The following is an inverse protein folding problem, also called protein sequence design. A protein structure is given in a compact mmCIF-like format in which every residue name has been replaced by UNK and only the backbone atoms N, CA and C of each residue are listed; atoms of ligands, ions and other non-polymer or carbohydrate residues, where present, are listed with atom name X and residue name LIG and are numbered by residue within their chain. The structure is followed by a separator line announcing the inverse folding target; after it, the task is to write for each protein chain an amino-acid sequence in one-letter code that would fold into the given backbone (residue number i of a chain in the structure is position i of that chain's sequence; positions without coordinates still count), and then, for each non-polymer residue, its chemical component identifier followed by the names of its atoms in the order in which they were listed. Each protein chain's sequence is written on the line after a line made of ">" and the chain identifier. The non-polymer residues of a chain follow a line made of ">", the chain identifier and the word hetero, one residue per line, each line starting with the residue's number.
data_IF_975226557001
#
_entry.id   IF_975226557001
#
_cell.length_a   1.000
_cell.length_b   1.000
_cell.length_c   1.000
_cell.angle_alpha   90.00
_cell.angle_beta   90.00
_cell.angle_gamma   90.00
#
_symmetry.space_group_name_H-M   'P 1'
#
loop_
_entity.id
_entity.type
_entity.pdbx_description
1 polymer ?
#
# COMPACT_ATOMS: atom_id res chain seq x y z
N UNK A 1 12.35 -12.34 -13.66
CA UNK A 1 12.38 -10.92 -13.65
C UNK A 1 13.76 -10.99 -13.67
N UNK A 2 14.18 -10.38 -15.18
CA UNK A 2 16.39 -10.69 -15.85
C UNK A 2 16.76 -9.75 -14.09
N UNK A 3 16.21 -8.85 -13.82
CA UNK A 3 17.25 -7.57 -12.90
C UNK A 3 16.71 -8.28 -11.41
N UNK A 4 16.23 -9.12 -10.57
CA UNK A 4 15.63 -9.37 -9.75
C UNK A 4 17.13 -10.38 -8.97
N UNK A 5 16.94 -9.34 -7.57
CA UNK A 5 18.21 -10.46 -6.90
C UNK A 5 17.84 -11.87 -6.58
N UNK A 6 18.72 -12.59 -6.72
CA UNK A 6 18.59 -13.81 -6.87
C UNK A 6 18.18 -14.87 -5.41
N UNK A 7 18.21 -13.80 -4.00
CA UNK A 7 17.53 -13.93 -2.59
C UNK A 7 16.00 -14.19 -2.83
N UNK A 8 15.60 -13.23 -3.25
CA UNK A 8 14.20 -12.68 -3.55
C UNK A 8 13.24 -13.65 -3.78
N UNK A 9 12.38 -13.79 -2.65
CA UNK A 9 11.36 -14.60 -3.47
C UNK A 9 10.33 -14.37 -3.12
N UNK A 10 9.40 -14.15 -4.61
CA UNK A 10 7.89 -13.49 -4.42
C UNK A 10 6.90 -14.87 -3.84
N UNK A 11 5.95 -14.20 -3.17
CA UNK A 11 4.43 -15.41 -3.09
C UNK A 11 3.55 -14.57 -3.26
N UNK A 12 2.44 -15.33 -3.45
CA UNK A 12 1.11 -15.38 -3.14
C UNK A 12 0.08 -16.55 -2.82
N UNK A 13 -0.90 -15.58 -2.31
CA UNK A 13 -2.03 -16.62 -1.86
C UNK A 13 -3.55 -17.15 -2.89
N UNK A 14 -2.88 -16.96 -4.01
CA UNK A 14 -3.84 -16.97 -5.47
C UNK A 14 -3.12 -18.33 -5.81
N UNK A 15 -3.77 -19.52 -6.57
CA UNK A 15 -2.84 -20.14 -7.32
C UNK A 15 -2.75 -19.31 -8.54
N UNK A 16 -2.10 -20.24 -9.65
CA UNK A 16 -1.55 -19.68 -10.62
C UNK A 16 -1.43 -17.92 -11.30
N UNK A 17 -0.81 -17.12 -10.16
CA UNK A 17 -0.75 -15.28 -9.82
C UNK A 17 0.49 -15.51 -9.67
N UNK A 18 1.63 -15.33 -10.31
CA UNK A 18 2.64 -14.73 -10.05
C UNK A 18 3.52 -14.03 -10.84
N UNK A 19 4.73 -13.26 -10.76
CA UNK A 19 5.37 -12.00 -11.77
C UNK A 19 4.74 -12.37 -13.43
N UNK A 20 4.52 -13.39 -13.97
CA UNK A 20 4.19 -13.75 -15.36
C UNK A 20 2.38 -12.73 -15.80
N UNK A 21 1.73 -13.21 -14.55
CA UNK A 21 0.58 -12.91 -14.76
C UNK A 21 0.31 -11.49 -14.38
N UNK A 22 0.88 -11.15 -13.41
CA UNK A 22 1.31 -9.45 -13.20
C UNK A 22 2.00 -8.91 -14.27
N UNK A 23 3.04 -9.08 -14.89
CA UNK A 23 3.34 -8.57 -16.31
C UNK A 23 2.34 -8.32 -17.08
N UNK A 24 1.44 -9.49 -17.53
CA UNK A 24 0.50 -9.47 -18.10
C UNK A 24 -0.53 -8.41 -17.71
N UNK A 25 -0.98 -8.14 -16.65
CA UNK A 25 -1.70 -6.80 -15.85
C UNK A 25 -0.83 -5.66 -16.22
N UNK A 26 -0.16 -5.56 -15.34
CA UNK A 26 0.91 -4.48 -15.73
C UNK A 26 0.73 -3.38 -17.15
N UNK A 27 1.19 -4.57 -18.36
CA UNK A 27 0.77 -4.57 -19.75
C UNK A 27 -0.25 -3.56 -20.33
N UNK A 28 -1.42 -4.87 -19.89
CA UNK A 28 -2.62 -4.58 -19.98
C UNK A 28 -3.35 -3.05 -20.11
N UNK A 29 -2.74 -2.51 -18.36
CA UNK A 29 -3.23 -1.55 -17.99
C UNK A 29 -2.85 -0.18 -18.51
N UNK A 30 -1.91 -0.67 -18.84
CA UNK A 30 -0.41 0.53 -19.68
C UNK A 30 -0.68 1.04 -20.93
N UNK A 31 -1.25 -0.29 -21.48
CA UNK A 31 -2.00 -0.24 -22.87
C UNK A 31 -3.30 0.82 -22.77
N UNK A 32 -3.81 0.36 -22.22
CA UNK A 32 -5.28 1.01 -22.18
C UNK A 32 -5.31 2.43 -21.70
N UNK A 33 -4.59 2.89 -21.18
CA UNK A 33 -3.75 4.31 -20.75
C UNK A 33 -3.19 5.15 -21.85
N UNK A 34 -2.74 4.42 -22.55
CA UNK A 34 -1.40 5.05 -23.78
C UNK A 34 0.17 5.11 -23.11
N UNK A 35 0.04 4.32 -21.51
CA UNK A 35 1.59 4.67 -20.98
C UNK A 35 2.62 3.73 -21.16
N UNK A 36 2.38 3.08 -22.27
CA UNK A 36 3.00 1.69 -23.00
C UNK A 36 4.78 3.41 -23.09
N UNK A 37 5.30 2.86 -22.36
CA UNK A 37 6.97 3.48 -22.59
C UNK A 37 7.58 4.42 -21.33
N UNK A 38 6.65 5.07 -20.23
CA UNK A 38 6.58 5.65 -19.06
C UNK A 38 7.89 4.90 -18.39
N UNK A 39 7.66 2.94 -18.38
CA UNK A 39 8.31 2.30 -17.72
C UNK A 39 9.87 1.44 -18.59
N UNK A 40 11.31 1.74 -17.97
CA UNK A 40 12.25 0.95 -18.89
C UNK A 40 12.03 -0.40 -18.49
N UNK A 41 12.63 -1.78 -19.35
CA UNK A 41 12.41 -2.71 -18.88
C UNK A 41 12.55 -3.08 -17.54
N UNK A 42 13.85 -2.46 -17.33
CA UNK A 42 14.42 -2.40 -15.88
C UNK A 42 13.27 -2.11 -14.87
N UNK A 43 12.76 -1.15 -14.99
CA UNK A 43 11.86 -0.22 -13.73
C UNK A 43 10.64 -1.26 -13.86
N UNK A 44 10.10 -1.99 -15.51
CA UNK A 44 8.74 -2.88 -15.02
C UNK A 44 9.35 -4.38 -14.36
N UNK A 45 10.29 -4.66 -14.58
CA UNK A 45 10.76 -5.77 -13.63
C UNK A 45 10.63 -5.76 -12.40
N UNK A 46 10.89 -4.28 -11.53
CA UNK A 46 10.66 -4.21 -10.52
C UNK A 46 9.80 -3.53 -9.70
N UNK A 47 8.83 -2.96 -10.77
CA UNK A 47 7.36 -2.74 -10.33
C UNK A 47 6.60 -3.96 -10.14
N UNK A 48 6.50 -4.67 -10.67
CA UNK A 48 5.88 -6.66 -11.30
C UNK A 48 6.53 -6.95 -9.79
N UNK A 49 7.36 -7.19 -9.28
CA UNK A 49 8.45 -7.62 -8.31
C UNK A 49 7.76 -6.92 -6.81
N UNK A 50 8.01 -5.20 -7.06
CA UNK A 50 7.21 -4.49 -5.49
C UNK A 50 5.46 -4.55 -5.42
N UNK A 51 5.00 -4.50 -6.92
CA UNK A 51 3.20 -4.97 -6.30
C UNK A 51 3.19 -6.46 -5.84
N UNK A 52 3.71 -7.66 -6.22
CA UNK A 52 3.07 -8.55 -6.32
C UNK A 52 3.94 -8.96 -4.47
N UNK A 53 5.18 -8.32 -4.48
CA UNK A 53 5.62 -8.59 -3.04
C UNK A 53 5.00 -7.67 -1.75
N UNK A 54 4.88 -6.56 -1.57
CA UNK A 54 3.83 -5.47 -1.44
C UNK A 54 2.45 -6.27 -0.69
N UNK A 55 1.68 -6.93 -2.20
CA UNK A 55 0.60 -7.02 -1.93
C UNK A 55 0.56 -8.58 -0.94
N UNK A 56 1.33 -9.57 -1.34
CA UNK A 56 1.37 -10.21 -0.65
C UNK A 56 1.79 -9.92 1.08
N UNK A 57 2.89 -9.21 1.05
CA UNK A 57 3.59 -8.78 2.46
C UNK A 57 2.22 -8.32 3.88
N UNK A 58 1.75 -7.09 3.22
CA UNK A 58 1.21 -6.21 3.85
C UNK A 58 -0.39 -6.18 4.07
N UNK A 59 -1.43 -7.17 2.87
CA UNK A 59 -2.23 -7.64 2.34
C UNK A 59 -2.41 -8.62 2.58
N UNK A 60 -1.89 -9.85 3.55
CA UNK A 60 -2.61 -11.29 3.16
C UNK A 60 -3.73 -11.99 3.34
N UNK A 61 -4.74 -11.19 3.71
CA UNK A 61 -5.92 -11.37 3.90
C UNK A 61 -6.73 -11.27 2.32
N UNK A 62 -6.42 -10.30 2.00
CA UNK A 62 -6.82 -10.04 0.30
C UNK A 62 -5.90 -10.97 -0.60
N UNK A 63 -7.03 -11.87 -1.44
CA UNK A 63 -6.14 -12.47 -2.84
C UNK A 63 -5.16 -11.96 -3.73
N UNK A 64 -3.65 -11.69 -3.63
CA UNK A 64 -3.26 -11.54 -3.97
C UNK A 64 -3.35 -10.62 -5.98
N UNK A 65 -4.11 -11.55 -6.49
CA UNK A 65 -4.58 -11.12 -7.63
C UNK A 65 -5.20 -9.62 -7.61
N UNK A 66 -5.85 -9.88 -6.44
CA UNK A 66 -7.13 -8.56 -6.18
C UNK A 66 -6.34 -7.62 -5.82
N UNK A 67 -5.23 -6.98 -4.94
CA UNK A 67 -4.70 -6.17 -4.49
C UNK A 67 -3.73 -5.48 -5.64
N UNK A 68 -3.33 -7.17 -6.31
CA UNK A 68 -2.23 -6.47 -7.57
C UNK A 68 -2.26 -5.80 -8.22
N UNK A 69 -4.22 -5.81 -9.03
CA UNK A 69 -4.43 -5.23 -9.88
C UNK A 69 -5.07 -4.27 -9.73
N UNK A 70 -5.31 -3.94 -8.00
CA UNK A 70 -5.70 -2.71 -7.24
C UNK A 70 -4.93 -1.59 -7.21
N UNK A 71 -3.32 -1.89 -7.39
CA UNK A 71 -1.96 -1.40 -7.00
C UNK A 71 -1.81 -0.55 -8.22
N UNK A 72 -1.99 -1.88 -9.31
CA UNK A 72 -1.16 -1.26 -10.71
C UNK A 72 -2.59 -0.06 -11.13
N UNK A 73 -3.81 -0.22 -10.97
CA UNK A 73 -4.39 0.65 -10.91
C UNK A 73 -4.31 2.31 -10.04
N UNK A 74 -3.51 1.73 -9.32
CA UNK A 74 -3.64 3.23 -8.29
C UNK A 74 -2.14 3.74 -8.85
N UNK A 75 -1.30 2.85 -8.77
CA UNK A 75 -0.45 3.74 -10.18
C UNK A 75 -0.24 4.32 -10.98
N UNK A 76 -1.30 3.60 -11.91
CA UNK A 76 -2.09 4.48 -12.94
C UNK A 76 -2.73 6.00 -12.54
N UNK A 77 -3.48 5.94 -11.67
CA UNK A 77 -4.12 6.90 -10.79
C UNK A 77 -3.31 8.01 -10.62
N UNK A 78 -2.38 7.74 -9.87
CA UNK A 78 -1.32 9.03 -8.96
C UNK A 78 -0.13 9.25 -10.07
N UNK A 79 -0.08 8.32 -11.11
CA UNK A 79 1.46 8.84 -11.85
C UNK A 79 1.55 8.38 -12.98
N UNK A 80 0.01 7.96 -14.03
CA UNK A 80 0.42 7.37 -15.37
C UNK A 80 1.58 6.55 -15.30
N UNK A 81 2.28 5.86 -14.60
CA UNK A 81 3.48 5.23 -14.37
C UNK A 81 4.44 5.44 -14.70
N UNK A 82 4.81 7.08 -14.35
CA UNK A 82 6.24 7.49 -14.21
C UNK A 82 6.43 7.36 -12.91
N UNK A 83 8.06 7.09 -12.99
CA UNK A 83 7.98 6.63 -11.56
C UNK A 83 9.00 7.91 -10.92
N UNK A 84 9.35 8.78 -11.83
CA UNK A 84 10.07 9.88 -10.73
C UNK A 84 9.02 11.28 -11.13
N UNK A 85 7.92 10.86 -11.18
CA UNK A 85 6.62 12.36 -10.79
C UNK A 85 6.49 12.17 -9.69
N UNK A 86 6.85 14.22 -9.84
CA UNK A 86 6.83 15.13 -8.57
C UNK A 86 5.62 16.07 -8.96
N UNK A 87 4.92 15.89 -8.09
CA UNK A 87 3.58 16.66 -8.11
C UNK A 87 3.47 17.70 -6.95
N UNK A 88 3.34 19.17 -6.87
CA UNK A 88 3.15 20.53 -6.26
C UNK A 88 2.30 19.42 -5.06
N UNK A 89 3.01 19.73 -3.67
CA UNK A 89 2.16 18.80 -2.34
C UNK A 89 0.69 19.35 -2.23
N UNK A 90 -0.21 18.88 -1.76
CA UNK A 90 -1.15 19.30 -1.25
C UNK A 90 -1.07 20.77 -0.18
N UNK A 91 -1.76 21.41 0.39
CA UNK A 91 -0.95 22.85 0.99
C UNK A 91 -0.33 22.68 2.44
N UNK A 92 -0.32 21.74 2.85
CA UNK A 92 0.79 21.23 4.00
C UNK A 92 1.73 20.15 4.25
N UNK A 93 1.11 18.76 2.97
CA UNK A 93 1.65 18.09 3.21
C UNK A 93 3.11 17.76 2.60
N UNK A 94 3.77 18.92 1.75
CA UNK A 94 4.88 18.75 0.54
C UNK A 94 4.76 18.43 -0.43
N UNK A 95 5.30 17.97 -1.81
CA UNK A 95 5.30 17.59 -2.67
C UNK A 95 5.53 15.76 -2.75
N UNK A 96 4.89 15.38 -3.49
CA UNK A 96 4.36 13.91 -3.77
C UNK A 96 4.79 13.48 -4.88
N UNK A 97 5.75 12.21 -4.36
CA UNK A 97 6.62 11.77 -5.78
C UNK A 97 6.11 10.51 -5.64
N UNK A 98 7.35 9.87 -6.99
CA UNK A 98 6.95 8.48 -7.55
C UNK A 98 5.83 8.14 -8.00
N UNK A 99 5.64 6.55 -8.12
CA UNK A 99 4.48 5.41 -8.72
C UNK A 99 3.34 5.94 -8.13
N UNK A 100 2.84 6.10 -6.72
CA UNK A 100 1.79 6.14 -5.36
C UNK A 100 1.71 7.28 -4.96
N UNK A 101 2.89 8.23 -5.66
CA UNK A 101 2.65 9.88 -4.79
C UNK A 101 2.94 10.34 -3.35
N UNK A 102 4.18 9.52 -2.83
CA UNK A 102 4.62 9.42 -1.57
C UNK A 102 4.51 10.93 -1.49
N UNK A 103 4.29 11.39 0.02
CA UNK A 103 4.97 12.66 0.21
C UNK A 103 6.15 12.32 1.48
N UNK A 104 7.74 12.22 1.16
CA UNK A 104 8.16 12.00 2.00
C UNK A 104 9.00 13.15 3.14
N UNK A 105 8.30 14.45 2.68
CA UNK A 105 8.66 14.65 3.59
C UNK A 105 7.65 15.96 4.11
N UNK A 106 7.80 17.13 4.34
CA UNK A 106 6.09 18.09 4.87
C UNK A 106 5.17 17.53 5.76
N UNK A 107 4.10 18.01 5.70
CA UNK A 107 3.34 17.65 6.82
C UNK A 107 3.20 16.09 7.39
N UNK A 108 3.22 15.40 5.63
CA UNK A 108 3.19 13.77 6.02
C UNK A 108 3.80 13.10 6.37
N UNK A 109 5.22 13.40 6.24
CA UNK A 109 6.49 12.20 6.91
C UNK A 109 6.38 11.41 6.29
N UNK A 110 6.01 10.91 5.96
CA UNK A 110 5.87 9.32 5.42
C UNK A 110 7.46 8.29 5.01
N UNK A 111 8.36 9.15 4.88
CA UNK A 111 9.60 8.34 4.74
C UNK A 111 9.69 8.41 6.27
N UNK A 112 9.95 9.18 7.15
CA UNK A 112 10.52 9.21 8.77
C UNK A 112 9.25 8.16 9.74
N UNK A 113 8.09 8.39 9.01
CA UNK A 113 6.86 7.58 9.86
C UNK A 113 7.59 6.08 9.54
N UNK A 114 7.82 5.76 7.99
CA UNK A 114 8.39 4.32 7.90
C UNK A 114 9.36 4.03 8.11
N UNK A 115 10.41 4.95 8.43
CA UNK A 115 12.04 4.87 8.85
C UNK A 115 11.93 4.45 10.24
N UNK A 116 10.82 4.92 10.98
CA UNK A 116 10.96 5.20 12.42
C UNK A 116 10.24 3.84 13.16
N UNK A 117 9.31 3.26 12.38
CA UNK A 117 8.01 2.25 12.74
C UNK A 117 8.26 0.93 12.01
N UNK A 118 8.48 0.91 11.27
CA UNK A 118 8.45 -0.47 10.23
C UNK A 118 9.87 -1.31 10.24
N UNK A 119 9.28 -2.74 10.05
CA UNK A 119 10.27 -4.04 10.81
C UNK A 119 10.50 -4.59 9.61
N UNK A 120 11.78 -4.78 9.10
CA UNK A 120 12.10 -5.26 8.03
C UNK A 120 12.70 -6.55 8.07
N UNK A 121 12.88 -6.94 9.23
CA UNK A 121 13.94 -7.85 9.57
C UNK A 121 12.85 -9.22 9.52
N UNK A 122 11.84 -9.21 9.74
CA UNK A 122 11.24 -10.41 9.29
C UNK A 122 9.43 -9.77 9.16
N UNK A 123 8.60 -10.58 8.21
CA UNK A 123 6.90 -9.98 8.35
C UNK A 123 6.44 -10.18 8.90
N UNK A 124 5.60 -9.61 10.02
CA UNK A 124 5.14 -9.56 11.23
C UNK A 124 3.88 -9.07 11.35
N UNK A 125 2.66 -9.90 12.14
CA UNK A 125 1.69 -9.20 12.17
C UNK A 125 1.16 -8.54 13.65
N UNK A 126 0.76 -7.48 14.38
CA UNK A 126 0.79 -7.49 15.77
C UNK A 126 -0.30 -8.57 16.40
N UNK A 127 -1.45 -8.99 15.70
CA UNK A 127 -2.14 -9.83 16.19
C UNK A 127 -2.02 -11.16 16.18
N UNK A 128 -0.35 -11.55 15.21
CA UNK A 128 -0.45 -12.60 15.58
C UNK A 128 1.09 -13.00 15.28
N UNK A 129 1.63 -13.08 16.19
CA UNK A 129 2.81 -13.19 16.77
C UNK A 129 4.16 -14.53 16.44
N UNK A 130 2.98 -15.13 16.62
CA UNK A 130 3.37 -16.80 16.48
C UNK A 130 3.59 -17.19 14.92
N UNK A 131 2.22 -16.53 14.05
CA UNK A 131 2.83 -16.78 12.66
C UNK A 131 4.32 -16.74 12.40
N UNK A 132 4.70 -17.77 12.15
CA UNK A 132 6.06 -17.56 11.51
C UNK A 132 6.59 -16.76 10.23
N UNK A 133 7.68 -16.09 10.11
CA UNK A 133 8.30 -15.73 9.44
C UNK A 133 7.47 -15.40 8.20
N UNK A 134 6.40 -15.20 7.82
CA UNK A 134 5.74 -15.09 6.14
C UNK A 134 6.40 -14.65 5.14
N UNK A 135 6.50 -13.80 4.53
CA UNK A 135 7.10 -12.81 3.46
C UNK A 135 9.02 -12.74 3.70
N UNK A 136 9.39 -13.12 5.16
CA UNK A 136 10.50 -13.21 5.68
C UNK A 136 11.33 -11.68 6.03
N UNK A 137 12.44 -11.62 5.42
CA UNK A 137 12.98 -10.06 5.77
C UNK A 137 12.86 -9.61 4.59
N UNK A 138 12.34 -8.40 4.62
CA UNK A 138 12.53 -6.66 3.59
C UNK A 138 13.48 -7.03 3.11
N UNK A 139 14.37 -7.45 1.81
CA UNK A 139 15.00 -7.27 0.46
C UNK A 139 15.18 -5.52 0.01
N UNK A 140 16.13 -5.08 -0.41
CA UNK A 140 16.05 -4.28 -0.96
C UNK A 140 16.67 -4.64 -2.47
N UNK A 141 15.82 -4.43 -3.64
CA UNK A 141 15.68 -4.45 -4.78
C UNK A 141 17.06 -4.75 -5.36
N UNK A 142 18.23 -3.41 -5.41
CA UNK A 142 19.58 -3.32 -5.86
C UNK A 142 20.74 -4.03 -5.33
N UNK A 143 20.05 -4.49 -3.79
CA UNK A 143 21.61 -4.61 -3.12
C UNK A 143 21.13 -6.67 -2.65
N UNK A 144 19.97 -7.13 -3.09
CA UNK A 144 19.67 -8.25 -2.41
C UNK A 144 19.59 -8.33 -1.02
N UNK A 145 19.80 -7.30 -0.08
CA UNK A 145 20.38 -7.79 1.01
C UNK A 145 19.08 -6.94 2.01
N UNK A 146 18.64 -7.39 3.28
CA UNK A 146 17.94 -6.72 4.10
C UNK A 146 18.03 -5.29 3.82
N UNK A 147 16.59 -4.69 3.87
CA UNK A 147 16.38 -3.07 3.40
C UNK A 147 17.38 -2.73 4.85
N UNK A 148 18.01 -1.28 4.34
CA UNK A 148 18.21 -0.81 5.34
C UNK A 148 17.95 0.96 5.82
N UNK A 149 16.56 1.20 6.02
CA UNK A 149 15.36 1.73 5.88
C UNK A 149 16.41 3.18 6.68
N UNK A 150 16.98 3.17 7.64
CA UNK A 150 17.97 4.43 8.26
C UNK A 150 18.67 5.16 7.16
N UNK A 151 18.94 4.37 6.31
CA UNK A 151 19.88 4.79 5.14
C UNK A 151 18.86 5.62 4.08
N UNK A 152 18.01 5.44 4.07
CA UNK A 152 16.57 6.24 3.33
C UNK A 152 16.55 7.15 3.11
N UNK A 153 17.04 7.83 1.83
CA UNK A 153 16.62 9.82 1.55
C UNK A 153 15.23 9.39 0.75
N UNK A 154 15.05 10.85 0.72
CA UNK A 154 13.89 11.22 -0.28
C UNK A 154 13.77 11.06 -1.98
N UNK A 155 15.40 10.29 -2.22
CA UNK A 155 15.49 10.42 -3.45
C UNK A 155 15.68 9.14 -3.76
N UNK A 156 15.69 8.15 -2.95
CA UNK A 156 15.60 6.44 -2.82
C UNK A 156 13.76 6.25 -3.18
N UNK A 157 13.22 7.27 -2.31
CA UNK A 157 11.23 7.40 -2.72
C UNK A 157 10.83 7.15 -4.54
N UNK A 158 12.26 7.68 -5.63
CA UNK A 158 11.99 7.46 -6.47
C UNK A 158 12.05 5.79 -7.27
N UNK A 159 12.68 5.18 -6.80
CA UNK A 159 12.93 3.96 -6.57
C UNK A 159 11.32 2.91 -6.79
N UNK A 160 11.03 1.91 -7.59
CA UNK A 160 9.89 1.26 -7.58
C UNK A 160 9.39 0.86 -6.30
N UNK A 161 11.00 -0.23 -6.20
CA UNK A 161 10.98 -1.08 -4.96
C UNK A 161 10.79 -0.32 -4.07
N UNK A 162 11.18 0.72 -3.67
CA UNK A 162 10.80 1.55 -2.43
C UNK A 162 9.74 2.28 -2.37
N UNK A 163 9.28 3.44 -3.34
CA UNK A 163 7.90 3.94 -3.56
C UNK A 163 6.56 2.80 -2.85
N UNK A 164 6.52 1.65 -3.86
CA UNK A 164 5.44 0.81 -3.30
C UNK A 164 5.97 0.23 -2.11
N UNK A 165 6.84 -0.29 -1.66
CA UNK A 165 6.89 -0.95 -0.48
C UNK A 165 6.48 0.43 0.31
N UNK A 166 7.00 1.85 0.92
CA UNK A 166 6.48 2.58 1.63
C UNK A 166 5.08 2.87 1.27
N UNK A 167 4.44 2.94 0.17
CA UNK A 167 2.94 3.54 0.42
C UNK A 167 2.32 2.56 0.83
N UNK A 168 2.24 1.14 0.28
CA UNK A 168 1.60 0.15 0.45
C UNK A 168 1.74 -0.51 2.21
N UNK A 169 2.76 0.01 2.76
CA UNK A 169 2.94 -0.46 4.41
C UNK A 169 1.95 0.95 5.41
N UNK A 170 2.39 1.75 4.55
CA UNK A 170 1.38 3.18 5.11
C UNK A 170 -0.34 2.80 4.92
N UNK A 171 -0.76 2.68 3.74
CA UNK A 171 -2.29 2.09 3.02
C UNK A 171 -2.45 1.03 3.93
N UNK A 172 -1.84 -0.03 4.03
CA UNK A 172 -2.66 -1.63 5.18
C UNK A 172 -2.18 -0.78 6.27
N UNK A 173 -1.51 -0.09 7.08
CA UNK A 173 -1.70 0.29 8.11
C UNK A 173 -2.86 1.40 8.71
N UNK A 174 -3.39 2.27 7.90
CA UNK A 174 -4.23 3.15 7.83
C UNK A 174 -5.60 2.07 7.84
N UNK A 175 -5.68 1.36 6.57
CA UNK A 175 -6.83 0.55 6.74
C UNK A 175 -7.30 -0.61 8.20
N UNK A 176 -6.22 -0.96 8.42
CA UNK A 176 -6.25 -1.78 9.25
C UNK A 176 -6.45 -0.81 11.03
N UNK A 177 -5.84 0.11 10.88
CA UNK A 177 -6.31 0.91 12.31
C UNK A 177 -7.63 1.50 11.99
N UNK A 178 -8.08 1.35 11.14
CA UNK A 178 -9.71 2.20 10.64
C UNK A 178 -9.52 3.87 10.33
N UNK A 179 -7.84 3.81 9.74
CA UNK A 179 -7.55 5.79 9.71
C UNK A 179 -6.95 5.93 11.20
N UNK A 180 -6.56 5.68 12.17
CA UNK A 180 -6.38 6.41 12.94
C UNK A 180 -4.68 6.97 12.73
N UNK A 181 -4.42 7.95 13.53
CA UNK A 181 -3.32 8.70 13.28
C UNK A 181 -2.26 7.96 13.57
N UNK A 182 -1.01 7.90 13.04
CA UNK A 182 0.39 6.87 13.87
C UNK A 182 0.64 7.24 14.97
N UNK A 183 0.38 8.36 15.48
CA UNK A 183 0.83 8.39 16.82
C UNK A 183 -0.04 7.31 17.79
N UNK A 184 -1.74 6.82 17.34
CA UNK A 184 -1.91 5.97 18.50
C UNK A 184 -1.81 4.59 17.73
N UNK A 185 -0.83 3.94 16.76
CA UNK A 185 -0.08 2.70 16.06
C UNK A 185 0.09 1.94 17.55
N UNK A 186 1.40 2.74 18.59
CA UNK A 186 1.91 1.47 19.32
C UNK A 186 0.74 0.91 20.58
N UNK A 187 0.07 2.28 20.93
CA UNK A 187 -1.01 1.35 21.54
C UNK A 187 -1.76 0.15 21.41
N UNK A 188 -2.25 0.63 19.87
CA UNK A 188 -3.03 -0.49 18.96
C UNK A 188 -2.40 -1.42 18.63
N UNK A 189 -1.11 -1.91 18.69
CA UNK A 189 -0.12 -2.63 18.22
C UNK A 189 -0.02 -3.71 19.85
N UNK A 190 0.29 -2.70 20.76
CA UNK A 190 0.14 -3.75 21.80
C UNK A 190 -0.89 -4.13 22.56
N UNK A 191 -2.52 -3.48 22.30
CA UNK A 191 -3.41 -3.87 22.43
C UNK A 191 -4.19 -5.30 21.32
N UNK A 192 -3.55 -5.13 20.27
CA UNK A 192 -3.88 -6.50 19.76
C UNK A 192 -3.22 -7.84 19.26
N UNK A 193 -1.59 -7.43 20.40
CA UNK A 193 -1.51 -8.81 20.54
C UNK A 193 -1.61 -9.61 21.30
N UNK A 194 -2.59 -9.55 22.46
CA UNK A 194 -3.51 -10.19 23.58
C UNK A 194 -4.71 -10.84 22.50
N UNK A 195 -5.16 -10.67 21.33
CA UNK A 195 -6.45 -11.07 20.44
C UNK A 195 -5.79 -11.59 18.95
N UNK A 196 -6.50 -12.86 18.61
CA UNK A 196 -6.31 -13.82 17.85
C UNK A 196 -6.71 -13.42 16.44
N UNK A 197 -7.36 -12.20 16.19
CA UNK A 197 -7.14 -11.67 15.54
C UNK A 197 -7.99 -10.31 15.04
N UNK A 198 -7.14 -9.43 15.78
CA UNK A 198 -7.06 -7.96 16.14
C UNK A 198 -8.38 -7.61 17.03
N UNK A 199 -9.53 -8.27 16.74
CA UNK A 199 -10.88 -7.64 16.91
C UNK A 199 -11.16 -7.73 18.29
N UNK A 200 -10.23 -7.34 19.44
CA UNK A 200 -10.66 -7.38 20.51
C UNK A 200 -11.49 -5.97 21.17
N UNK A 201 -12.34 -6.11 21.60
CA UNK A 201 -13.05 -4.96 22.35
C UNK A 201 -12.18 -3.99 22.90
N UNK A 202 -10.65 -4.36 23.53
CA UNK A 202 -10.03 -3.51 23.90
C UNK A 202 -9.72 -2.49 22.71
N UNK A 203 -8.73 -3.13 21.31
CA UNK A 203 -8.66 -2.56 20.35
C UNK A 203 -9.58 -1.73 19.64
N UNK A 204 -11.33 -2.55 19.23
CA UNK A 204 -12.41 -1.89 19.19
C UNK A 204 -12.31 0.01 20.14
N UNK A 205 -12.45 -0.42 21.11
CA UNK A 205 -11.80 1.12 22.15
C UNK A 205 -11.02 2.41 21.51
N UNK A 206 -9.81 1.04 21.43
CA UNK A 206 -9.03 2.41 20.73
C UNK A 206 -8.91 2.62 19.54
N UNK A 207 -9.86 2.06 18.69
CA UNK A 207 -10.51 2.46 17.20
C UNK A 207 -11.49 3.22 17.63
N UNK A 208 -12.22 3.92 19.10
CA UNK A 208 -13.52 4.32 18.57
C UNK A 208 -12.75 5.86 18.39
N UNK A 209 -13.47 7.07 18.10
CA UNK A 209 -13.09 7.85 16.83
C UNK A 209 -12.69 7.88 15.72
N UNK A 210 -12.62 6.27 15.09
CA UNK A 210 -11.88 5.92 13.72
C UNK A 210 -13.16 4.61 12.87
N UNK A 211 -14.43 5.96 12.51
CA UNK A 211 -15.27 5.23 12.01
C UNK A 211 -15.58 4.30 10.63
N UNK A 212 -14.26 4.31 10.22
CA UNK A 212 -13.95 3.82 8.80
C UNK A 212 -13.90 2.50 8.82
N UNK A 213 -14.25 1.71 7.64
CA UNK A 213 -14.48 0.34 7.60
C UNK A 213 -13.18 -0.48 7.62
N UNK A 214 -12.68 -1.38 8.17
CA UNK A 214 -11.21 -2.35 7.79
C UNK A 214 -11.18 -2.74 6.99
N UNK A 215 -11.23 -1.90 5.82
CA UNK A 215 -11.44 -2.31 4.27
C UNK A 215 -9.84 -1.87 3.07
N UNK A 216 -9.84 -2.17 1.79
CA UNK A 216 -8.87 -1.67 1.13
C UNK A 216 -9.37 -0.34 0.18
N UNK A 217 -10.95 -0.14 0.35
CA UNK A 217 -11.42 1.25 0.41
C UNK A 217 -10.62 1.98 1.34
N UNK A 218 -10.97 1.67 2.69
CA UNK A 218 -10.38 2.44 3.58
C UNK A 218 -8.85 3.04 3.21
N UNK A 219 -7.97 2.06 3.08
CA UNK A 219 -6.34 2.24 2.69
C UNK A 219 -6.22 3.86 1.82
N UNK A 220 -7.02 3.54 0.48
CA UNK A 220 -7.16 4.03 -0.41
C UNK A 220 -7.04 5.06 0.10
N UNK A 221 -8.92 5.95 0.49
CA UNK A 221 -9.24 6.87 0.76
C UNK A 221 -8.40 7.68 1.60
N UNK A 222 -8.05 6.65 2.61
CA UNK A 222 -7.09 7.48 3.50
C UNK A 222 -5.23 8.88 3.14
N UNK A 223 -4.96 8.04 1.81
CA UNK A 223 -3.87 8.17 1.09
C UNK A 223 -4.29 9.45 0.62
N UNK A 224 -5.71 9.78 0.42
CA UNK A 224 -5.88 11.11 -0.85
C UNK A 224 -7.12 11.67 0.82
N UNK A 225 -7.16 11.65 1.49
CA UNK A 225 -8.18 12.29 2.64
C UNK A 225 -7.29 12.62 3.85
N UNK A 226 -6.63 12.05 4.23
CA UNK A 226 -5.84 11.93 5.01
C UNK A 226 -6.77 10.90 6.49
N UNK A 227 -6.59 11.29 7.50
CA UNK A 227 -6.99 10.71 8.84
C UNK A 227 -8.85 9.97 9.68
N UNK A 228 -9.13 11.05 8.42
CA UNK A 228 -10.20 11.43 9.60
C UNK A 228 -11.91 10.51 9.58
N UNK A 229 -12.46 10.42 10.21
CA UNK A 229 -13.61 9.18 10.09
C UNK A 229 -15.15 9.94 9.98
N UNK A 230 -14.81 10.55 9.59
CA UNK A 230 -16.38 12.23 8.94
C UNK A 230 -15.49 13.50 9.32
N UNK A 231 -16.60 14.37 8.55
CA UNK A 231 -15.88 16.10 8.67
C UNK A 231 -15.12 15.72 7.66
N UNK A 232 -13.88 17.49 7.90
CA UNK A 232 -12.75 17.82 7.10
C UNK A 232 -11.83 16.95 7.30
N UNK A 233 -11.33 16.31 6.20
CA UNK A 233 -10.12 15.41 6.03
C UNK A 233 -10.09 14.06 6.00
N UNK A 234 -11.86 13.81 5.88
CA UNK A 234 -12.67 12.75 5.54
C UNK A 234 -12.96 12.26 4.18
N UNK A 235 -12.67 10.60 3.64
CA UNK A 235 -13.07 10.20 1.90
C UNK A 235 -14.52 9.73 2.07
N UNK A 236 -15.38 10.16 3.15
CA UNK A 236 -16.77 10.02 3.37
C UNK A 236 -17.08 11.16 3.24
N UNK A 237 -16.79 12.26 3.70
CA UNK A 237 -17.16 13.73 3.69
C UNK A 237 -18.13 13.90 2.24
N UNK A 238 -19.36 14.45 2.57
CA UNK A 238 -19.81 14.76 1.42
C UNK A 238 -19.68 16.38 0.92
N UNK A 239 -19.27 16.10 -0.73
CA UNK A 239 -18.73 17.09 -1.25
C UNK A 239 -16.93 16.93 -1.10
N UNK A 240 -16.15 15.84 -0.64
CA UNK A 240 -15.39 15.51 -1.22
C UNK A 240 -15.03 14.45 -2.47
N UNK A 241 -14.90 15.62 -3.49
CA UNK A 241 -14.74 15.09 -4.86
C UNK A 241 -13.83 14.68 -4.99
N UNK A 242 -12.43 15.47 -4.70
CA UNK A 242 -10.82 14.63 -4.65
C UNK A 242 -10.93 13.00 -4.20
N UNK A 243 -10.97 12.80 -3.04
CA UNK A 243 -11.10 11.43 -2.85
C UNK A 243 -12.25 10.62 -3.98
N UNK A 244 -13.58 10.70 -4.30
CA UNK A 244 -14.20 9.72 -4.88
C UNK A 244 -14.16 9.83 -6.70
N UNK A 245 -13.45 11.39 -6.94
CA UNK A 245 -12.69 11.22 -8.37
C UNK A 245 -11.18 10.06 -8.25
N UNK A 246 -10.30 10.09 -7.45
CA UNK A 246 -9.33 9.46 -7.29
C UNK A 246 -10.08 7.58 -6.94
N UNK A 247 -10.55 7.38 -6.59
CA UNK A 247 -11.68 5.91 -5.65
C UNK A 247 -12.08 5.66 -7.23
N UNK A 248 -12.76 6.26 -8.48
CA UNK A 248 -12.77 6.13 -9.64
C UNK A 248 -12.36 5.72 -10.64
N UNK A 249 -10.89 6.38 -10.66
CA UNK A 249 -10.00 6.28 -11.12
C UNK A 249 -9.45 5.25 -11.00
N UNK A 250 -9.08 4.94 -9.84
CA UNK A 250 -8.56 3.34 -9.33
C UNK A 250 -9.55 2.63 -9.93
N UNK A 251 -10.70 2.48 -9.86
CA UNK A 251 -11.92 1.10 -9.93
C UNK A 251 -11.95 1.36 -11.85
N UNK A 252 -11.86 2.49 -12.69
CA UNK A 252 -11.69 2.12 -14.26
C UNK A 252 -10.54 1.13 -14.38
N UNK A 253 -9.38 1.61 -13.89
CA UNK A 253 -8.53 0.84 -13.98
C UNK A 253 -8.32 -0.52 -13.55
N UNK A 254 -9.19 -1.24 -12.33
CA UNK A 254 -9.58 -2.10 -11.85
C UNK A 254 -10.67 -2.95 -12.66
N UNK A 255 -11.55 -2.43 -13.65
CA UNK A 255 -12.43 -2.27 -14.45
C UNK A 255 -12.24 -3.09 -15.59
N UNK A 256 -10.60 -2.11 -16.54
CA UNK A 256 -9.89 -2.80 -17.26
C UNK A 256 -9.37 -4.21 -17.25
N UNK A 257 -8.66 -4.44 -16.30
CA UNK A 257 -8.49 -5.59 -15.74
C UNK A 257 -9.05 -6.44 -15.35
N UNK A 258 -10.39 -6.65 -14.91
CA UNK A 258 -10.99 -7.82 -14.69
C UNK A 258 -11.79 -7.60 -16.24
N UNK A 259 -12.25 -7.03 -16.93
CA UNK A 259 -12.83 -6.65 -18.16
C UNK A 259 -14.25 -6.28 -18.22
N UNK A 260 -14.68 -5.98 -16.71
CA UNK A 260 -16.00 -5.39 -16.25
C UNK A 260 -16.00 -4.57 -15.46
N UNK A 261 -17.15 -3.66 -15.39
CA UNK A 261 -17.23 -2.75 -14.03
C UNK A 261 -17.62 -3.02 -12.96
N UNK A 262 -16.54 -2.35 -12.09
CA UNK A 262 -16.18 -2.57 -10.59
C UNK A 262 -16.99 -1.47 -9.83
N UNK A 263 -17.28 -1.62 -8.75
CA UNK A 263 -17.31 0.02 -7.95
C UNK A 263 -17.03 -0.21 -6.85
N UNK A 264 -17.33 0.86 -6.27
CA UNK A 264 -16.40 0.97 -4.49
C UNK A 264 -16.52 0.20 -3.77
N UNK A 265 -17.92 -0.78 -3.66
CA UNK A 265 -18.47 -2.05 -2.95
C UNK A 265 -17.26 -2.96 -2.86
N UNK A 266 -16.73 -3.28 -3.84
CA UNK A 266 -15.83 -4.11 -4.21
C UNK A 266 -14.77 -4.14 -3.50
N UNK A 267 -14.36 -3.10 -3.46
CA UNK A 267 -12.71 -2.55 -2.34
C UNK A 267 -13.15 -2.98 -0.80
N UNK A 268 -14.95 -2.36 -0.73
CA UNK A 268 -14.93 -2.23 0.20
C UNK A 268 -15.21 -3.85 0.92
N UNK A 269 -15.19 -4.75 0.42
CA UNK A 269 -15.16 -6.64 0.64
C UNK A 269 -13.75 -6.91 0.82
N UNK A 270 -12.81 -6.42 0.91
CA UNK A 270 -11.45 -6.76 1.00
C UNK A 270 -11.30 -6.71 2.31
N UNK A 271 -11.93 -7.19 3.66
CA UNK A 271 -11.95 -6.66 4.73
C UNK A 271 -10.48 -7.17 5.76
N UNK A 272 -9.70 -6.27 6.34
CA UNK A 272 -8.46 -6.14 6.93
C UNK A 272 -8.87 -6.66 8.47
N UNK A 273 -7.54 -7.49 9.20
CA UNK A 273 -8.26 -7.91 10.30
C UNK A 273 -7.20 -6.37 10.96
N UNK A 274 -7.63 -6.28 12.14
CA UNK A 274 -7.15 -5.06 13.22
C UNK A 274 -6.26 -5.28 13.24
N UNK A 275 -5.48 -4.73 13.71
CA UNK A 275 -3.76 -4.40 14.22
C UNK A 275 -2.39 -3.54 13.21
N UNK A 276 -1.33 -4.26 13.27
CA UNK A 276 -0.27 -3.38 12.22
C UNK A 276 0.10 -4.82 12.18
N UNK A 277 0.77 -4.38 10.32
CA UNK A 277 2.17 -5.26 9.67
C UNK A 277 3.24 -4.47 9.87
N UNK A 278 4.11 -5.45 10.29
CA UNK A 278 5.57 -4.86 9.95
C UNK A 278 5.75 -3.96 10.82
N UNK A 279 5.23 -3.78 12.05
CA UNK A 279 5.06 -2.74 12.86
C UNK A 279 6.18 -3.17 14.28
N UNK A 280 7.25 -2.50 14.38
CA UNK A 280 8.04 -2.16 15.85
C UNK A 280 7.65 -2.30 17.06
#
# INVERSE_FOLDING_TARGET
>A
LATAPSALVLTSNNANYGPGEVRQDLQKIMKWAYDEGNLSPAEEDEVIAAVLSASARYFPEVPTRAMCRIMLADIKAESDFQPRLSSAGRLDSGASVGLLQVSPGGGSQELTLWKTHAKVSANTFSWNRDAGNGAGALLDWQTGSQMKLSALSNSDVLRPWVNIHLAMWVQSNSARTSSQDPYNWAAISAASATSSKGNSAKVNKLLVGAGLNRSVRTGLGTWVAGAATDGAGSYKQKGDDISEQYIDSVLQGVSVLYGKTMTADWLDRWVLNAGLVDYR
#
